data_IF_796193856035
#
_entry.id   IF_796193856035
#
_cell.length_a   1.000
_cell.length_b   1.000
_cell.length_c   1.000
_cell.angle_alpha   90.00
_cell.angle_beta   90.00
_cell.angle_gamma   90.00
#
_symmetry.space_group_name_H-M   'P 1'
#
loop_
_entity.id
_entity.type
_entity.pdbx_description
1 polymer ?
#
# COMPACT_ATOMS: atom_id res chain seq x y z
N UNK A 1 -18.18 4.05 11.44
CA UNK A 1 -17.16 4.41 10.88
C UNK A 1 -16.99 5.61 10.36
N UNK A 2 -16.25 6.60 10.78
CA UNK A 2 -15.82 7.78 10.55
C UNK A 2 -14.74 8.54 9.89
N UNK A 3 -14.39 8.48 9.07
CA UNK A 3 -13.20 8.44 8.07
C UNK A 3 -12.57 9.51 8.22
N UNK A 4 -11.27 9.93 8.25
CA UNK A 4 -10.85 10.89 8.27
C UNK A 4 -9.09 10.85 7.87
N UNK A 5 -9.14 11.72 6.69
CA UNK A 5 -7.50 11.61 5.80
C UNK A 5 -6.71 13.04 6.64
N UNK A 6 -5.74 12.35 7.53
CA UNK A 6 -4.53 13.50 7.77
C UNK A 6 -3.30 13.01 7.26
N UNK A 7 -2.69 14.50 6.88
CA UNK A 7 -1.61 14.47 6.23
C UNK A 7 -0.41 15.02 7.41
N UNK A 8 -0.71 15.33 7.80
CA UNK A 8 0.33 16.20 8.97
C UNK A 8 1.12 14.97 10.01
N UNK A 9 2.42 15.30 10.19
CA UNK A 9 3.46 13.69 10.58
C UNK A 9 3.20 13.83 12.43
N UNK A 10 2.81 15.18 12.78
CA UNK A 10 2.71 15.26 14.32
C UNK A 10 1.51 14.50 15.37
N UNK A 11 1.26 13.75 16.21
CA UNK A 11 1.12 13.08 16.90
C UNK A 11 0.03 12.23 16.11
N UNK A 12 0.85 11.40 15.36
CA UNK A 12 0.19 10.09 14.54
C UNK A 12 0.98 9.09 15.33
N UNK A 13 -0.12 8.13 15.74
CA UNK A 13 0.35 6.51 16.44
C UNK A 13 1.29 5.79 15.44
N UNK A 14 2.27 6.18 15.20
CA UNK A 14 3.23 5.11 14.74
C UNK A 14 3.58 3.79 15.27
N UNK A 15 3.17 3.65 16.69
CA UNK A 15 2.80 2.29 16.48
C UNK A 15 2.14 1.69 16.00
N UNK A 16 0.49 2.06 15.73
CA UNK A 16 0.04 1.48 14.57
C UNK A 16 0.29 1.23 13.43
N UNK A 17 1.09 1.93 12.79
CA UNK A 17 1.66 2.49 11.53
C UNK A 17 2.60 1.21 11.33
N UNK A 18 3.19 1.03 12.22
CA UNK A 18 4.25 0.06 12.05
C UNK A 18 3.79 -1.32 12.36
N UNK A 19 3.06 -1.18 12.78
CA UNK A 19 1.62 -2.84 12.70
C UNK A 19 1.05 -3.48 11.56
N UNK A 20 0.62 -2.02 11.06
CA UNK A 20 0.25 -2.69 9.61
C UNK A 20 0.94 -2.61 8.32
N UNK A 21 1.94 -2.11 8.76
CA UNK A 21 3.15 -2.25 7.88
C UNK A 21 3.99 -3.87 7.64
N UNK A 22 4.19 -3.95 8.77
CA UNK A 22 4.59 -5.65 9.10
C UNK A 22 3.78 -6.70 9.10
N UNK A 23 1.75 -6.48 8.97
CA UNK A 23 0.99 -7.56 9.06
C UNK A 23 1.17 -7.74 7.17
N UNK A 24 1.17 -6.41 6.34
CA UNK A 24 1.64 -6.75 5.11
C UNK A 24 2.31 -6.99 4.40
N UNK A 25 3.25 -7.18 5.14
CA UNK A 25 5.07 -7.32 4.82
C UNK A 25 6.11 -6.44 4.32
N UNK A 26 5.03 -4.71 4.21
CA UNK A 26 5.95 -4.15 3.77
C UNK A 26 6.69 -3.34 4.03
N UNK A 27 7.26 -3.88 6.02
CA UNK A 27 8.12 -3.16 6.33
C UNK A 27 8.20 -4.02 7.77
N UNK A 28 9.37 -4.54 8.46
CA UNK A 28 9.43 -4.53 9.93
C UNK A 28 10.44 -3.92 10.69
N UNK A 29 10.22 -2.01 10.52
CA UNK A 29 10.89 -1.93 11.75
C UNK A 29 10.49 -1.42 12.67
N UNK A 30 10.45 -0.62 13.98
CA UNK A 30 9.98 -0.36 14.59
C UNK A 30 9.40 0.98 14.16
N UNK A 31 8.41 0.87 15.47
CA UNK A 31 7.96 2.62 15.99
C UNK A 31 8.69 4.23 15.33
N UNK A 32 9.98 3.90 16.59
CA UNK A 32 10.58 5.07 15.92
C UNK A 32 11.38 5.12 14.72
N UNK A 33 11.70 4.05 14.34
CA UNK A 33 11.87 4.11 12.61
C UNK A 33 11.05 4.64 11.95
N UNK A 34 10.01 3.80 11.81
CA UNK A 34 8.80 4.07 11.08
C UNK A 34 8.75 5.71 11.25
N UNK A 35 8.71 6.35 12.65
CA UNK A 35 8.30 7.55 12.58
C UNK A 35 9.63 8.63 12.18
N UNK A 36 10.57 8.18 11.78
CA UNK A 36 11.69 8.59 10.89
C UNK A 36 11.28 8.87 9.64
N UNK A 37 11.17 7.53 9.32
CA UNK A 37 11.25 7.13 7.77
C UNK A 37 9.78 8.66 7.35
N UNK A 38 8.81 8.47 7.95
CA UNK A 38 7.55 9.07 7.57
C UNK A 38 7.93 10.71 7.70
N UNK A 39 8.57 11.22 8.75
CA UNK A 39 8.91 12.34 8.96
C UNK A 39 9.98 12.89 7.84
N UNK A 40 10.91 12.13 7.56
CA UNK A 40 11.82 12.42 6.31
C UNK A 40 10.45 12.20 4.52
N UNK A 41 9.86 11.41 4.67
CA UNK A 41 9.23 11.48 3.56
C UNK A 41 8.43 12.68 2.99
N UNK A 42 8.38 13.43 1.87
CA UNK A 42 7.96 14.78 0.93
C UNK A 42 6.57 14.63 1.63
N UNK A 43 5.59 13.49 1.39
CA UNK A 43 4.59 13.37 2.07
C UNK A 43 4.12 12.48 2.47
N UNK A 44 2.87 12.21 3.21
CA UNK A 44 2.46 11.22 3.84
C UNK A 44 0.84 11.22 4.01
N UNK A 45 0.27 10.38 3.93
CA UNK A 45 -1.29 10.21 4.38
C UNK A 45 -1.24 8.94 4.84
N UNK A 46 -2.30 9.46 6.10
CA UNK A 46 -2.72 8.55 7.41
C UNK A 46 -4.38 8.47 7.26
N UNK A 47 -4.88 7.23 6.98
CA UNK A 47 -6.59 7.51 7.56
C UNK A 47 -6.84 7.08 8.70
N UNK A 48 -7.79 7.60 9.40
CA UNK A 48 -8.10 7.44 10.77
C UNK A 48 -9.60 6.70 10.25
N UNK A 49 -10.08 5.78 11.31
CA UNK A 49 -11.41 5.28 11.60
C UNK A 49 -12.04 5.73 12.97
N UNK A 50 -12.29 7.02 13.76
CA UNK A 50 -12.08 7.66 14.98
C UNK A 50 -10.72 8.28 15.18
N UNK A 51 -10.40 7.62 16.21
CA UNK A 51 -9.11 7.57 16.47
C UNK A 51 -7.80 7.21 16.38
N UNK A 52 -8.43 5.85 15.88
CA UNK A 52 -7.42 4.75 15.58
C UNK A 52 -6.75 5.25 13.90
N UNK A 53 -5.83 4.89 13.63
CA UNK A 53 -4.88 4.59 12.47
C UNK A 53 -5.50 3.39 11.62
N UNK A 54 -5.94 3.30 10.66
CA UNK A 54 -6.26 2.13 9.45
C UNK A 54 -5.76 1.96 8.63
N UNK A 55 -4.99 2.99 7.97
CA UNK A 55 -4.01 2.89 6.84
C UNK A 55 -3.11 4.02 7.10
N UNK A 56 -1.90 4.04 5.70
CA UNK A 56 -1.50 4.78 5.73
C UNK A 56 -0.60 4.83 4.29
N UNK A 57 0.06 5.63 3.91
CA UNK A 57 0.85 5.97 2.51
C UNK A 57 2.14 6.95 2.67
N UNK A 58 2.88 7.10 1.92
CA UNK A 58 3.76 7.97 2.13
C UNK A 58 4.58 8.43 0.54
N UNK A 59 4.96 9.66 0.14
CA UNK A 59 5.60 9.95 -1.27
C UNK A 59 7.56 10.18 -0.75
N UNK A 60 7.82 9.98 -1.64
CA UNK A 60 9.27 10.44 -1.77
C UNK A 60 9.40 10.99 -3.00
N UNK A 61 9.71 12.22 -2.85
CA UNK A 61 9.29 13.39 -4.25
C UNK A 61 10.55 14.69 -4.36
N UNK A 62 10.96 15.09 -5.41
CA UNK A 62 11.85 16.06 -6.03
C UNK A 62 10.78 17.30 -5.83
N UNK A 63 9.67 17.44 -5.14
CA UNK A 63 8.93 18.30 -5.27
C UNK A 63 8.43 19.15 -6.56
N UNK A 64 9.17 18.80 -7.90
CA UNK A 64 8.50 19.23 -8.76
C UNK A 64 8.09 18.14 -9.60
N UNK A 65 8.31 17.42 -10.45
CA UNK A 65 7.99 16.57 -11.30
C UNK A 65 8.00 15.01 -11.40
N UNK A 66 8.33 14.18 -10.02
CA UNK A 66 8.40 13.10 -9.58
C UNK A 66 8.28 12.87 -8.33
N UNK A 67 7.58 11.59 -8.58
CA UNK A 67 7.79 10.98 -7.28
C UNK A 67 7.09 9.69 -7.25
N UNK A 68 7.43 9.21 -6.20
CA UNK A 68 7.55 7.34 -6.25
C UNK A 68 6.62 7.71 -4.28
N UNK A 69 5.58 6.66 -5.09
CA UNK A 69 4.78 6.53 -4.04
C UNK A 69 4.93 4.78 -2.72
N UNK A 70 4.99 5.32 -1.45
CA UNK A 70 5.60 3.69 -0.97
C UNK A 70 5.04 3.76 -0.25
N UNK A 71 4.63 1.97 0.69
CA UNK A 71 4.12 1.94 1.93
C UNK A 71 2.72 2.36 2.30
N UNK A 72 2.18 1.69 0.68
CA UNK A 72 0.62 2.01 0.68
C UNK A 72 0.11 0.72 1.29
N UNK A 73 -0.54 0.79 2.62
CA UNK A 73 -1.48 -0.32 3.27
C UNK A 73 -2.82 0.38 3.94
N UNK A 74 -3.88 -0.11 4.18
CA UNK A 74 -4.98 -0.29 5.19
C UNK A 74 -5.72 -1.45 5.00
N UNK A 75 -5.69 -1.75 6.75
CA UNK A 75 -6.56 -2.53 7.21
C UNK A 75 -8.06 -3.39 6.30
N UNK A 76 -8.05 -4.48 6.02
CA UNK A 76 -8.65 -5.00 5.30
C UNK A 76 -10.09 -5.27 6.06
N UNK A 77 -10.19 -5.06 7.39
CA UNK A 77 -11.87 -5.59 7.95
C UNK A 77 -12.36 -3.93 7.90
N UNK A 78 -13.78 -4.22 6.82
CA UNK A 78 -14.42 -3.16 6.91
C UNK A 78 -14.11 -2.43 5.92
N UNK A 79 -12.64 -2.06 5.37
CA UNK A 79 -12.17 -0.53 4.40
C UNK A 79 -11.90 -1.17 3.13
N UNK A 80 -12.22 -2.51 2.45
CA UNK A 80 -12.23 -3.02 1.33
C UNK A 80 -13.34 -2.64 0.52
N UNK A 81 -13.38 -2.19 -0.80
CA UNK A 81 -14.01 -0.83 -1.46
C UNK A 81 -14.12 -1.68 -2.96
N UNK A 82 -15.43 -2.97 -3.10
CA UNK A 82 -15.72 -3.96 -4.01
C UNK A 82 -15.12 -5.29 -4.15
N UNK A 83 -16.01 -6.11 -4.79
CA UNK A 83 -15.69 -7.25 -4.96
C UNK A 83 -14.26 -7.35 -5.80
N UNK A 84 -13.12 -7.87 -5.37
CA UNK A 84 -11.60 -7.56 -5.78
C UNK A 84 -11.75 -9.12 -6.98
N UNK A 85 -12.18 -8.67 -7.93
CA UNK A 85 -12.23 -10.06 -9.29
C UNK A 85 -10.87 -9.91 -9.39
N UNK A 86 -9.91 -9.32 -9.30
CA UNK A 86 -8.48 -9.93 -9.33
C UNK A 86 -8.00 -10.77 -8.30
N UNK A 87 -8.21 -11.22 -7.52
CA UNK A 87 -8.31 -12.03 -6.28
C UNK A 87 -8.01 -13.12 -7.09
N UNK A 88 -8.84 -13.57 -8.03
CA UNK A 88 -8.77 -15.24 -8.39
C UNK A 88 -8.06 -15.43 -9.80
N UNK A 89 -7.48 -14.70 -10.03
CA UNK A 89 -6.09 -15.27 -11.54
C UNK A 89 -4.77 -15.36 -10.74
N UNK A 90 -4.18 -16.58 -10.64
CA UNK A 90 -2.87 -16.57 -10.87
C UNK A 90 -2.35 -16.15 -11.57
N UNK A 91 -1.37 -15.17 -11.23
CA UNK A 91 -0.77 -14.55 -12.45
C UNK A 91 0.26 -15.19 -13.36
N UNK A 92 -0.30 -14.75 -14.62
CA UNK A 92 0.76 -15.58 -15.79
C UNK A 92 1.13 -14.85 -16.29
N UNK A 93 2.76 -15.15 -16.31
CA UNK A 93 3.61 -15.12 -17.50
C UNK A 93 3.35 -14.60 -18.50
N UNK A 94 3.63 -13.27 -19.02
CA UNK A 94 3.12 -13.07 -19.99
C UNK A 94 4.56 -13.71 -21.27
N UNK A 95 5.56 -14.71 -20.75
CA UNK A 95 5.82 -15.90 -22.00
C UNK A 95 4.61 -16.88 -21.78
N UNK A 96 4.52 -17.52 -20.79
CA UNK A 96 3.43 -18.78 -21.20
C UNK A 96 2.04 -18.35 -22.12
N UNK A 97 1.39 -17.08 -21.63
CA UNK A 97 0.60 -17.06 -22.68
C UNK A 97 0.89 -16.55 -24.50
N UNK A 98 2.58 -16.38 -24.62
CA UNK A 98 2.85 -16.09 -26.11
C UNK A 98 2.92 -17.70 -26.56
N UNK A 99 3.24 -18.89 -25.69
CA UNK A 99 3.58 -20.27 -25.90
C UNK A 99 2.66 -20.67 -25.64
N UNK A 100 1.42 -20.21 -25.38
CA UNK A 100 0.15 -20.80 -25.60
C UNK A 100 -0.56 -20.81 -26.68
N UNK A 101 -0.60 -19.15 -27.09
CA UNK A 101 -1.03 -18.98 -28.96
C UNK A 101 -0.08 -19.61 -29.95
N UNK A 102 1.26 -19.61 -29.28
CA UNK A 102 1.72 -19.79 -30.85
C UNK A 102 1.77 -22.10 -30.22
N UNK A 103 1.53 -22.97 -29.75
CA UNK A 103 1.03 -23.68 -29.74
C UNK A 103 -0.54 -23.77 -30.69
N UNK A 104 -1.18 -23.15 -29.66
CA UNK A 104 -2.39 -23.43 -30.30
C UNK A 104 -2.11 -22.88 -31.94
N UNK A 105 -2.22 -21.93 -32.85
CA UNK A 105 -1.75 -21.78 -34.18
C UNK A 105 -0.75 -22.67 -34.91
N UNK A 106 -0.41 -23.65 -34.11
CA UNK A 106 0.32 -25.10 -34.87
C UNK A 106 -0.64 -26.34 -35.08
N UNK A 107 -1.75 -26.28 -34.72
CA UNK A 107 -2.98 -27.17 -34.32
C UNK A 107 -3.68 -26.86 -35.08
N UNK A 108 -4.02 -25.36 -35.62
CA UNK A 108 -5.12 -24.98 -36.64
C UNK A 108 -4.80 -25.24 -38.05
#
# INVERSE_FOLDING_TARGET
MSIRLVTDKENVDYQAVADILDHFGLSHFDAATEEKIFKNSYATAFIYDGDQVVGCARAISDGVCQAAIYNVALLEEGYRFGDNDYERQPYVSPRSIRQEQEKQNQTA
#
